data_IF_869260534514
#
_entry.id   IF_869260534514
#
_cell.length_a   1.000
_cell.length_b   1.000
_cell.length_c   1.000
_cell.angle_alpha   90.00
_cell.angle_beta   90.00
_cell.angle_gamma   90.00
#
_symmetry.space_group_name_H-M   'P 1'
#
loop_
_entity.id
_entity.type
_entity.pdbx_description
1 polymer ?
#
# COMPACT_ATOMS: atom_id res chain seq x y z
N UNK A 1 -16.18 -10.64 -19.02
CA UNK A 1 -16.79 -11.44 -18.29
C UNK A 1 -17.45 -10.67 -17.21
N UNK A 2 -18.24 -9.65 -16.73
CA UNK A 2 -18.93 -8.97 -15.86
C UNK A 2 -19.24 -9.49 -14.69
N UNK A 3 -20.30 -10.74 -14.91
CA UNK A 3 -20.70 -11.93 -14.03
C UNK A 3 -19.27 -12.53 -13.02
N UNK A 4 -18.25 -12.95 -13.70
CA UNK A 4 -17.19 -13.27 -12.82
C UNK A 4 -16.09 -12.14 -12.38
N UNK A 5 -16.15 -10.46 -12.70
CA UNK A 5 -15.57 -9.58 -11.62
C UNK A 5 -16.41 -9.82 -10.60
N UNK A 6 -18.15 -9.06 -10.69
CA UNK A 6 -18.37 -8.98 -9.61
C UNK A 6 -18.56 -10.44 -8.56
N UNK A 7 -18.58 -11.15 -9.14
CA UNK A 7 -18.14 -12.45 -7.98
C UNK A 7 -16.94 -12.70 -7.08
N UNK A 8 -16.04 -12.21 -8.00
CA UNK A 8 -14.87 -11.81 -6.86
C UNK A 8 -14.40 -10.33 -6.23
N UNK A 9 -15.37 -9.22 -6.46
CA UNK A 9 -15.08 -8.00 -5.72
C UNK A 9 -16.29 -9.14 -4.58
N UNK A 10 -17.09 -9.65 -4.65
CA UNK A 10 -18.09 -10.24 -3.57
C UNK A 10 -17.81 -10.61 -2.84
N UNK A 11 -16.37 -11.72 -3.07
CA UNK A 11 -14.89 -12.81 -1.84
C UNK A 11 -14.93 -12.08 -1.13
N UNK A 12 -14.30 -10.68 -2.26
CA UNK A 12 -13.45 -9.87 -1.44
C UNK A 12 -14.28 -8.54 -0.12
N UNK A 13 -15.42 -8.36 -0.42
CA UNK A 13 -15.88 -7.61 -0.02
C UNK A 13 -16.90 -8.38 1.55
N UNK A 14 -17.11 -10.26 1.50
CA UNK A 14 -17.31 -10.95 2.51
C UNK A 14 -15.70 -10.84 2.86
N UNK A 15 -14.80 -10.98 3.03
CA UNK A 15 -13.77 -11.21 3.44
C UNK A 15 -13.44 -9.87 4.21
N UNK A 16 -13.76 -8.35 3.81
CA UNK A 16 -13.64 -7.25 4.80
C UNK A 16 -14.46 -7.43 5.77
N UNK A 17 -16.00 -7.98 5.48
CA UNK A 17 -16.98 -7.95 6.25
C UNK A 17 -16.96 -8.68 7.81
N UNK A 18 -15.98 -9.76 7.23
CA UNK A 18 -15.15 -10.50 8.10
C UNK A 18 -14.42 -10.64 8.95
N UNK A 19 -12.97 -9.61 8.29
CA UNK A 19 -12.09 -9.64 8.98
C UNK A 19 -11.37 -8.63 8.83
N UNK A 20 -12.25 -7.35 8.57
CA UNK A 20 -12.29 -6.03 8.11
C UNK A 20 -11.24 -5.43 7.22
N UNK A 21 -10.38 -6.42 6.53
CA UNK A 21 -9.44 -6.13 5.27
C UNK A 21 -9.49 -7.57 4.02
N UNK A 22 -9.18 -7.29 3.14
CA UNK A 22 -8.62 -8.23 2.48
C UNK A 22 -7.26 -9.05 2.67
N UNK A 23 -7.75 -10.37 3.27
CA UNK A 23 -6.62 -11.19 3.36
C UNK A 23 -5.32 -11.36 2.56
N UNK A 24 -3.87 -11.50 2.76
CA UNK A 24 -3.40 -11.77 1.25
C UNK A 24 -3.83 -13.03 0.21
N UNK A 25 -4.58 -14.27 1.70
CA UNK A 25 -5.47 -15.23 0.65
C UNK A 25 -6.49 -15.48 1.48
N UNK A 26 -7.11 -16.45 0.91
CA UNK A 26 -8.51 -17.23 1.99
C UNK A 26 -7.63 -18.39 2.96
N UNK A 27 -6.84 -18.09 3.59
CA UNK A 27 -6.11 -19.00 4.32
C UNK A 27 -6.32 -18.66 5.77
N UNK A 28 -6.39 -19.42 6.84
CA UNK A 28 -6.15 -18.46 8.27
C UNK A 28 -4.69 -18.01 8.55
N UNK A 29 -3.81 -18.41 8.02
CA UNK A 29 -2.48 -17.91 8.45
C UNK A 29 -2.11 -16.82 7.84
N UNK A 30 -2.93 -16.34 6.83
CA UNK A 30 -2.99 -14.57 6.04
C UNK A 30 -3.78 -13.71 7.09
N UNK A 31 -4.92 -14.11 8.32
CA UNK A 31 -5.33 -13.38 8.53
C UNK A 31 -4.48 -12.18 10.03
N UNK A 32 -3.51 -12.20 9.52
CA UNK A 32 -2.64 -10.79 10.15
C UNK A 32 -2.09 -10.18 9.24
N UNK A 33 -2.31 -10.17 7.70
CA UNK A 33 -1.92 -9.68 6.44
C UNK A 33 -2.80 -9.01 5.58
N UNK A 34 -2.64 -8.33 4.87
CA UNK A 34 -3.26 -8.13 3.52
C UNK A 34 -2.35 -8.10 2.27
N UNK A 35 -2.96 -7.38 1.23
CA UNK A 35 -1.80 -7.38 0.05
C UNK A 35 -2.53 -6.11 -0.71
N UNK A 36 -1.68 -5.45 -1.41
CA UNK A 36 -1.97 -3.99 -1.75
C UNK A 36 -3.31 -3.88 -2.45
N UNK A 37 -3.82 -2.67 -2.11
CA UNK A 37 -5.36 -2.38 -1.60
C UNK A 37 -5.98 -1.90 -3.44
N UNK A 38 -6.25 -3.38 -3.40
CA UNK A 38 -6.92 -3.04 -5.06
C UNK A 38 -8.89 -3.31 -5.15
N UNK A 39 -9.46 -3.52 -3.66
CA UNK A 39 -10.70 -3.79 -3.44
C UNK A 39 -11.75 -2.47 -4.67
N UNK A 40 -11.65 -1.41 -3.75
CA UNK A 40 -11.94 0.42 -4.46
C UNK A 40 -11.31 0.20 -6.28
N UNK A 41 -10.53 0.26 -6.54
CA UNK A 41 -10.44 -0.09 -7.87
C UNK A 41 -11.04 -1.16 -8.72
N UNK A 42 -11.05 -1.94 -8.26
CA UNK A 42 -12.30 -3.43 -8.64
C UNK A 42 -13.54 -2.86 -8.93
N UNK A 43 -14.36 -2.19 -7.91
CA UNK A 43 -15.60 -1.63 -7.67
C UNK A 43 -15.67 -0.58 -8.86
N UNK A 44 -14.81 0.48 -8.66
CA UNK A 44 -14.57 1.57 -9.68
C UNK A 44 -14.69 1.40 -10.92
N UNK A 45 -13.63 0.50 -11.54
CA UNK A 45 -13.44 -0.36 -12.87
C UNK A 45 -14.65 -1.07 -13.23
N UNK A 46 -15.53 -1.93 -12.39
CA UNK A 46 -16.53 -2.85 -13.14
C UNK A 46 -17.43 -1.48 -12.98
N UNK A 47 -17.58 -0.50 -12.18
CA UNK A 47 -18.99 0.57 -12.40
C UNK A 47 -18.55 1.17 -13.75
N UNK A 48 -17.53 1.30 -13.91
CA UNK A 48 -17.19 2.14 -15.12
C UNK A 48 -17.57 1.16 -16.40
N UNK A 49 -17.74 -0.02 -16.38
CA UNK A 49 -17.44 -0.96 -17.13
C UNK A 49 -19.72 -1.35 -17.42
N UNK A 50 -19.96 -1.28 -16.59
CA UNK A 50 -21.26 -2.05 -16.53
C UNK A 50 -22.62 -0.45 -16.00
N UNK A 51 -22.05 0.44 -15.20
CA UNK A 51 -22.88 1.54 -14.71
C UNK A 51 -23.95 0.83 -13.83
N UNK A 52 -23.79 -0.23 -13.10
CA UNK A 52 -24.34 -0.97 -11.82
C UNK A 52 -24.39 -0.12 -10.53
N UNK A 53 -24.89 1.12 -10.70
CA UNK A 53 -25.46 1.90 -10.14
C UNK A 53 -25.63 1.56 -8.28
N UNK A 54 -26.36 0.46 -8.38
CA UNK A 54 -27.25 -0.33 -7.23
C UNK A 54 -26.19 -1.37 -6.77
N UNK A 55 -25.50 -1.60 -7.78
CA UNK A 55 -24.24 -2.56 -6.82
C UNK A 55 -23.11 -1.52 -6.10
N UNK A 56 -22.67 -0.48 -6.86
CA UNK A 56 -22.03 0.83 -5.67
C UNK A 56 -22.78 0.92 -4.48
N UNK A 57 -23.87 1.13 -4.55
CA UNK A 57 -24.75 1.69 -3.29
C UNK A 57 -24.53 0.75 -2.34
N UNK A 58 -24.47 -0.20 -3.05
CA UNK A 58 -24.41 -1.67 -1.65
C UNK A 58 -22.98 -1.99 -0.99
N UNK A 59 -22.19 -2.14 -2.25
CA UNK A 59 -20.75 -2.52 -1.87
C UNK A 59 -19.94 -0.90 -0.95
N UNK A 60 -20.08 0.33 -1.15
CA UNK A 60 -19.68 1.56 -0.64
C UNK A 60 -19.45 1.54 1.12
N UNK A 61 -20.04 0.62 1.96
CA UNK A 61 -19.89 0.92 3.20
C UNK A 61 -19.20 -0.35 3.43
N UNK A 62 -18.78 -1.22 2.56
CA UNK A 62 -17.53 -2.12 2.95
C UNK A 62 -15.89 -2.04 2.78
N UNK A 63 -15.98 -0.77 1.15
CA UNK A 63 -15.00 -0.19 0.67
C UNK A 63 -14.45 0.63 1.40
N UNK A 64 -15.17 1.82 2.59
CA UNK A 64 -15.02 2.05 3.16
C UNK A 64 -14.57 1.49 4.22
N UNK A 65 -14.75 0.72 4.95
CA UNK A 65 -14.31 -0.51 6.01
C UNK A 65 -12.87 -0.84 5.68
N UNK A 66 -12.61 -1.34 4.55
CA UNK A 66 -11.26 -1.82 3.95
C UNK A 66 -10.24 -0.41 4.53
N UNK A 67 -10.75 0.88 3.70
CA UNK A 67 -10.26 2.33 3.83
C UNK A 67 -9.86 2.30 5.43
N UNK A 68 -10.83 2.28 6.07
CA UNK A 68 -10.19 2.40 7.53
C UNK A 68 -9.38 1.75 8.09
N UNK A 69 -9.14 0.53 8.28
CA UNK A 69 -8.42 -0.33 8.27
C UNK A 69 -7.04 0.01 7.83
N UNK A 70 -6.89 0.19 6.38
CA UNK A 70 -5.16 0.77 6.11
C UNK A 70 -4.97 2.21 6.92
N UNK A 71 -5.83 3.39 7.13
CA UNK A 71 -5.79 4.51 7.89
C UNK A 71 -5.06 3.82 9.29
N UNK A 72 -6.12 3.01 10.19
CA UNK A 72 -5.98 2.66 11.50
C UNK A 72 -4.65 1.68 11.86
N UNK A 73 -4.87 0.40 11.12
CA UNK A 73 -3.22 -0.80 10.78
C UNK A 73 -1.95 0.24 10.24
N UNK A 74 -2.25 0.48 8.82
CA UNK A 74 -0.95 0.48 8.26
C UNK A 74 -0.80 2.00 8.07
N UNK A 75 -1.15 3.09 8.74
CA UNK A 75 -0.29 4.09 8.68
C UNK A 75 0.11 4.79 10.51
N UNK A 76 0.96 5.73 9.93
CA UNK A 76 1.32 6.42 10.75
C UNK A 76 0.68 7.95 10.54
N UNK A 77 0.33 8.75 11.79
CA UNK A 77 0.14 10.19 11.60
C UNK A 77 1.24 11.35 11.20
N UNK A 78 0.98 12.25 10.44
CA UNK A 78 2.09 13.00 9.96
C UNK A 78 1.62 14.37 9.72
N UNK A 79 2.01 15.37 10.17
CA UNK A 79 1.75 16.97 10.56
C UNK A 79 0.15 16.95 10.14
N UNK A 80 -0.36 17.60 10.09
CA UNK A 80 -1.54 18.30 10.25
C UNK A 80 -2.58 17.13 9.76
N UNK A 81 -2.79 16.07 10.53
CA UNK A 81 -3.83 14.77 10.45
C UNK A 81 -3.13 13.62 9.11
N UNK A 82 -2.52 14.26 8.02
CA UNK A 82 -2.09 12.90 7.35
C UNK A 82 -1.52 11.66 7.25
N UNK A 83 -1.57 10.81 6.66
CA UNK A 83 -1.55 9.79 6.77
C UNK A 83 -0.17 9.27 5.84
N UNK A 84 1.03 8.82 6.73
CA UNK A 84 1.93 8.29 6.08
C UNK A 84 1.36 6.33 6.02
N UNK A 85 1.63 5.88 4.99
CA UNK A 85 1.05 4.41 4.77
C UNK A 85 2.39 3.50 4.53
N UNK A 86 2.46 2.12 5.17
CA UNK A 86 3.23 1.44 5.55
C UNK A 86 3.20 -0.14 5.77
N UNK A 87 3.92 -1.18 5.06
CA UNK A 87 3.00 -2.28 5.51
C UNK A 87 4.03 -2.15 6.49
N UNK A 88 2.96 -3.30 7.66
CA UNK A 88 3.28 -3.73 8.53
C UNK A 88 2.75 -4.62 9.50
N UNK A 89 3.05 -5.70 9.63
CA UNK A 89 2.61 -6.68 10.10
C UNK A 89 3.10 -6.96 11.46
N UNK A 90 2.34 -7.22 12.79
CA UNK A 90 2.35 -7.87 13.92
C UNK A 90 2.80 -9.48 13.98
N UNK A 91 4.07 -9.57 13.58
CA UNK A 91 3.81 -11.32 13.66
C UNK A 91 5.16 -12.00 14.27
N UNK A 92 4.74 -12.78 15.39
CA UNK A 92 6.12 -12.87 16.77
C UNK A 92 5.97 -14.40 16.76
N UNK A 93 6.04 -15.03 15.13
CA UNK A 93 6.28 -16.38 15.20
C UNK A 93 6.53 -16.52 13.62
N UNK A 94 7.56 -17.12 13.10
CA UNK A 94 7.50 -17.55 11.83
C UNK A 94 6.06 -18.00 11.01
N UNK A 95 6.24 -17.51 9.56
CA UNK A 95 4.90 -17.88 9.23
C UNK A 95 4.98 -19.68 8.50
N UNK A 96 3.37 -19.84 8.78
CA UNK A 96 3.14 -21.13 8.95
C UNK A 96 3.52 -21.69 7.62
N UNK A 97 3.41 -21.04 6.85
CA UNK A 97 3.50 -21.65 5.11
C UNK A 97 4.96 -21.76 4.92
N UNK A 98 5.82 -20.92 5.65
CA UNK A 98 7.45 -20.74 5.24
C UNK A 98 7.91 -21.00 6.65
N UNK A 99 7.75 -21.88 7.27
CA UNK A 99 8.26 -21.81 8.37
C UNK A 99 9.40 -22.01 8.79
N UNK A 100 9.87 -23.33 7.87
CA UNK A 100 11.68 -23.42 8.13
C UNK A 100 12.57 -22.28 8.28
N UNK A 101 12.36 -21.64 6.72
CA UNK A 101 12.76 -20.56 6.19
C UNK A 101 12.78 -19.41 7.27
N UNK A 102 12.35 -19.05 7.84
CA UNK A 102 11.71 -17.96 8.71
C UNK A 102 12.38 -18.07 10.07
N UNK A 103 12.71 -20.08 10.44
CA UNK A 103 12.97 -19.97 11.74
C UNK A 103 14.86 -20.47 11.50
N UNK A 104 15.17 -20.66 10.12
CA UNK A 104 16.73 -20.18 9.54
C UNK A 104 17.00 -19.13 9.76
N UNK A 105 16.04 -18.10 9.10
CA UNK A 105 16.65 -16.53 8.71
C UNK A 105 17.04 -16.13 9.64
N UNK A 106 16.24 -16.32 11.55
CA UNK A 106 16.66 -16.20 12.75
C UNK A 106 17.49 -16.73 14.03
N UNK A 107 18.11 -17.70 13.26
CA UNK A 107 18.93 -18.41 14.11
C UNK A 107 20.43 -17.42 14.69
N UNK A 108 20.68 -16.72 13.86
CA UNK A 108 21.71 -16.43 14.41
C UNK A 108 21.48 -15.38 15.64
N UNK A 109 20.18 -14.82 15.65
CA UNK A 109 19.30 -13.73 16.66
C UNK A 109 19.39 -14.64 17.74
N UNK A 110 20.04 -13.89 19.24
CA UNK A 110 19.86 -14.62 20.38
C UNK A 110 18.06 -13.85 20.92
N UNK A 111 17.93 -12.67 20.93
CA UNK A 111 16.55 -11.80 21.73
C UNK A 111 15.50 -12.80 20.70
N UNK A 112 14.48 -12.62 21.79
CA UNK A 112 13.00 -13.21 21.13
C UNK A 112 12.76 -11.76 20.65
N UNK A 113 12.89 -10.60 20.70
CA UNK A 113 12.24 -9.24 20.66
C UNK A 113 12.89 -9.00 18.94
N UNK A 114 14.36 -9.15 19.01
CA UNK A 114 14.64 -9.66 17.22
C UNK A 114 14.09 -10.75 16.08
N UNK A 115 14.22 -11.55 17.25
CA UNK A 115 13.50 -12.64 16.29
C UNK A 115 11.90 -12.14 15.79
N UNK A 116 11.07 -11.47 16.74
CA UNK A 116 9.80 -10.68 16.52
C UNK A 116 9.90 -9.90 15.48
N UNK A 117 10.20 -9.04 15.62
CA UNK A 117 10.60 -7.87 14.25
C UNK A 117 11.64 -8.95 13.32
N UNK A 118 12.05 -9.47 12.89
CA UNK A 118 12.42 -10.08 11.68
C UNK A 118 11.10 -10.99 11.35
N UNK A 119 10.63 -11.55 12.01
CA UNK A 119 8.84 -12.17 11.61
C UNK A 119 7.98 -11.29 11.05
N UNK A 120 8.13 -10.42 11.83
CA UNK A 120 7.30 -8.87 11.39
C UNK A 120 7.54 -8.39 10.22
N UNK A 121 8.59 -7.89 9.95
CA UNK A 121 9.35 -7.44 8.53
C UNK A 121 9.39 -8.56 7.23
N UNK A 122 9.13 -9.74 7.65
CA UNK A 122 9.12 -10.65 6.13
C UNK A 122 7.45 -11.10 6.25
N UNK A 123 6.72 -11.25 7.13
CA UNK A 123 5.14 -10.86 7.05
C UNK A 123 4.78 -9.88 6.62
N UNK A 124 5.21 -8.78 6.64
CA UNK A 124 5.26 -7.48 6.12
C UNK A 124 5.73 -7.31 4.15
N UNK A 125 6.50 -8.01 3.85
CA UNK A 125 7.29 -7.75 3.12
C UNK A 125 6.28 -8.61 1.95
N UNK A 126 5.57 -9.98 2.48
CA UNK A 126 4.47 -10.78 2.02
C UNK A 126 3.35 -9.97 1.60
N UNK A 127 3.01 -8.80 2.75
CA UNK A 127 1.79 -7.97 2.75
C UNK A 127 2.12 -6.77 1.49
N UNK A 128 3.46 -7.10 1.17
CA UNK A 128 3.53 -5.98 -0.29
C UNK A 128 3.29 -6.31 -1.48
N UNK A 129 3.58 -8.33 -1.59
CA UNK A 129 3.06 -8.97 -2.72
C UNK A 129 5.00 -8.59 -3.91
N UNK A 130 5.84 -8.65 -2.90
CA UNK A 130 6.89 -8.15 -3.24
C UNK A 130 8.47 -9.36 -2.58
N UNK A 131 7.34 -10.70 -1.84
CA UNK A 131 8.55 -11.22 -1.46
C UNK A 131 9.26 -12.39 -1.58
N UNK A 132 10.53 -12.14 -1.99
CA UNK A 132 11.05 -10.97 -1.94
C UNK A 132 11.92 -10.30 -2.71
N UNK A 133 12.28 -9.30 -2.26
CA UNK A 133 13.08 -8.08 -3.04
C UNK A 133 14.35 -7.55 -2.18
N UNK A 134 14.83 -6.80 -2.78
CA UNK A 134 16.31 -5.89 -2.26
C UNK A 134 15.61 -4.63 -1.69
N UNK A 135 14.11 -4.75 -2.67
CA UNK A 135 13.92 -3.40 -2.04
C UNK A 135 13.93 -3.06 -0.59
N UNK A 136 13.01 -4.23 0.24
CA UNK A 136 13.00 -4.12 1.39
C UNK A 136 14.23 -4.62 2.57
N UNK A 137 15.68 -4.53 1.98
CA UNK A 137 16.71 -4.95 2.44
C UNK A 137 17.53 -3.65 3.14
N UNK A 138 18.32 -3.82 4.09
CA UNK A 138 19.62 -2.75 4.64
C UNK A 138 19.95 -2.55 2.70
N UNK A 139 20.13 -0.92 2.73
CA UNK A 139 20.84 -0.55 0.98
C UNK A 139 22.69 -0.51 1.83
N UNK A 140 23.37 -0.31 2.95
CA UNK A 140 24.29 0.21 3.33
C UNK A 140 24.83 -1.24 4.89
N UNK A 141 25.79 -0.73 5.54
CA UNK A 141 26.38 -1.75 5.90
C UNK A 141 26.72 -3.65 5.42
N UNK A 142 26.99 -4.15 6.42
CA UNK A 142 27.87 -5.63 6.13
C UNK A 142 26.85 -6.30 5.89
N UNK A 143 25.71 -6.23 6.14
CA UNK A 143 24.12 -7.02 5.34
C UNK A 143 23.54 -6.30 4.56
N UNK A 144 24.13 -4.98 3.63
CA UNK A 144 23.30 -4.81 2.78
C UNK A 144 23.30 -5.68 1.35
N UNK A 145 21.88 -5.18 1.21
CA UNK A 145 21.21 -6.15 -0.14
C UNK A 145 20.82 -7.96 0.12
N UNK A 146 20.89 -8.17 1.66
CA UNK A 146 20.51 -9.35 2.30
C UNK A 146 19.49 -9.61 3.38
N UNK A 147 18.98 -11.14 3.02
CA UNK A 147 17.58 -11.21 3.48
C UNK A 147 17.59 -10.97 4.82
N UNK A 148 18.59 -11.31 5.77
CA UNK A 148 18.89 -10.78 6.64
C UNK A 148 18.56 -9.27 7.46
N UNK A 149 18.44 -8.86 6.43
CA UNK A 149 18.46 -7.02 7.17
C UNK A 149 16.97 -6.39 6.35
N UNK A 150 16.16 -7.79 6.41
CA UNK A 150 14.74 -7.07 5.69
C UNK A 150 14.10 -5.74 6.98
N UNK A 151 13.66 -5.01 6.64
CA UNK A 151 13.45 -3.88 7.66
C UNK A 151 12.18 -3.06 7.03
N UNK A 152 10.93 -3.97 6.40
CA UNK A 152 9.86 -3.47 5.54
C UNK A 152 9.26 -2.60 6.33
N UNK A 153 8.80 -2.80 7.29
CA UNK A 153 7.99 -2.08 8.30
C UNK A 153 9.05 -0.16 8.57
N UNK A 154 10.28 -0.04 8.49
CA UNK A 154 11.09 0.65 8.25
C UNK A 154 10.70 1.76 6.93
N UNK A 155 10.04 1.03 5.93
CA UNK A 155 10.21 1.76 4.89
C UNK A 155 8.72 2.39 4.80
N UNK A 156 8.50 3.25 4.21
CA UNK A 156 7.19 3.88 3.10
C UNK A 156 7.83 4.14 1.89
N UNK A 157 6.46 3.01 1.35
CA UNK A 157 7.04 2.56 0.15
C UNK A 157 5.39 3.42 -0.69
N UNK A 158 6.52 4.25 -1.79
CA UNK A 158 5.65 4.73 -2.79
C UNK A 158 4.56 4.53 -3.44
N UNK A 159 4.37 3.17 -3.43
CA UNK A 159 3.80 2.68 -4.40
C UNK A 159 2.27 1.86 -3.06
N UNK A 160 2.36 1.99 -2.08
CA UNK A 160 0.98 2.14 -1.36
C UNK A 160 0.58 3.14 -1.04
N UNK A 161 1.33 4.34 -0.92
CA UNK A 161 1.02 5.95 -0.80
C UNK A 161 0.64 6.19 -2.09
N UNK A 162 0.82 5.76 -3.41
CA UNK A 162 0.15 6.11 -4.54
C UNK A 162 -1.07 5.11 -4.43
N UNK A 163 -1.67 4.04 -4.05
CA UNK A 163 -2.51 3.19 -4.21
C UNK A 163 -3.82 3.77 -2.85
N UNK A 164 -2.88 4.34 -1.92
CA UNK A 164 -4.11 5.03 -0.93
C UNK A 164 -5.04 6.38 -1.53
N UNK A 165 -3.72 6.96 -2.12
CA UNK A 165 -4.05 8.31 -2.78
C UNK A 165 -5.53 8.02 -4.33
N UNK A 166 -4.63 7.12 -4.75
CA UNK A 166 -6.12 6.29 -5.85
C UNK A 166 -7.19 6.26 -5.11
N UNK A 167 -7.22 5.21 -4.21
CA UNK A 167 -8.52 5.08 -3.40
C UNK A 167 -9.18 6.13 -2.95
N UNK A 168 -8.53 7.34 -2.51
CA UNK A 168 -9.38 8.28 -2.05
C UNK A 168 -10.24 9.26 -3.00
N UNK A 169 -9.79 9.28 -4.15
CA UNK A 169 -10.02 9.80 -5.58
C UNK A 169 -10.82 9.18 -5.99
N UNK A 170 -10.99 7.63 -6.11
CA UNK A 170 -12.02 7.17 -6.82
C UNK A 170 -13.18 6.73 -5.51
N UNK A 171 -13.11 6.86 -4.16
CA UNK A 171 -13.85 6.76 -2.92
C UNK A 171 -14.72 8.39 -3.26
N UNK A 172 -14.26 9.34 -3.52
CA UNK A 172 -15.25 10.95 -3.77
C UNK A 172 -15.80 10.79 -5.11
N UNK A 173 -15.06 9.86 -6.02
CA UNK A 173 -16.05 9.93 -7.39
C UNK A 173 -17.30 9.27 -7.06
N UNK A 174 -17.06 7.79 -6.56
CA UNK A 174 -18.19 6.97 -6.51
C UNK A 174 -19.05 7.94 -4.94
N UNK A 175 -18.73 8.50 -4.11
CA UNK A 175 -19.61 9.46 -3.21
C UNK A 175 -20.39 10.06 -4.59
N UNK A 176 -19.78 11.03 -5.16
CA UNK A 176 -20.41 12.07 -5.63
C UNK A 176 -21.56 11.33 -7.36
N UNK A 177 -21.12 10.27 -7.55
CA UNK A 177 -22.57 9.77 -8.21
C UNK A 177 -23.55 8.69 -7.59
N UNK A 178 -23.48 8.75 -5.93
CA UNK A 178 -24.53 8.44 -5.21
C UNK A 178 -25.27 9.80 -4.46
N UNK A 179 -24.36 10.97 -4.85
CA UNK A 179 -25.31 12.24 -4.63
C UNK A 179 -25.02 12.94 -3.07
N UNK A 180 -23.50 11.94 -2.61
CA UNK A 180 -23.55 12.38 -1.14
C UNK A 180 -21.92 13.38 -1.42
N UNK A 181 -21.98 14.55 -1.24
CA UNK A 181 -21.54 15.23 -1.41
C UNK A 181 -20.11 15.80 -0.62
N UNK A 182 -21.17 15.54 0.93
CA UNK A 182 -20.22 15.31 1.90
C UNK A 182 -19.05 14.74 2.17
N UNK A 183 -19.50 13.69 1.58
CA UNK A 183 -18.57 12.14 1.48
C UNK A 183 -17.52 12.73 0.41
N UNK A 184 -18.00 12.92 -0.70
CA UNK A 184 -17.18 13.41 -1.80
C UNK A 184 -16.21 14.25 -1.54
N UNK A 185 -16.55 15.35 -0.92
CA UNK A 185 -15.68 16.25 -0.22
C UNK A 185 -14.27 16.07 0.46
N UNK A 186 -15.11 15.06 1.51
CA UNK A 186 -14.13 14.31 2.73
C UNK A 186 -12.78 14.00 1.81
N UNK A 187 -13.37 12.94 0.59
CA UNK A 187 -11.92 11.95 0.31
C UNK A 187 -11.47 12.76 -0.73
N UNK A 188 -11.98 14.08 -1.17
CA UNK A 188 -11.59 14.51 -2.35
C UNK A 188 -10.26 15.56 -1.46
N UNK A 189 -10.43 16.15 -0.11
CA UNK A 189 -9.57 16.39 0.41
C UNK A 189 -8.37 15.62 1.11
N UNK A 190 -8.53 14.00 1.55
CA UNK A 190 -7.70 13.21 1.31
C UNK A 190 -6.99 12.92 0.46
N UNK A 191 -7.94 12.48 -1.09
CA UNK A 191 -6.80 12.68 -2.36
C UNK A 191 -5.23 13.88 -2.28
N UNK A 192 -6.36 15.21 -1.92
CA UNK A 192 -5.08 16.54 -2.05
C UNK A 192 -4.18 16.24 -1.14
N UNK A 193 -4.57 15.82 -0.02
CA UNK A 193 -3.29 15.20 1.03
C UNK A 193 -2.48 14.51 0.51
N UNK A 194 -3.05 13.56 0.18
CA UNK A 194 -1.88 12.34 -0.29
C UNK A 194 -1.11 12.62 -1.50
N UNK A 195 -1.79 14.02 -2.85
CA UNK A 195 -0.41 14.11 -3.39
C UNK A 195 0.10 15.49 -2.67
N UNK A 196 0.35 15.87 -1.75
CA UNK A 196 1.37 16.54 -1.05
C UNK A 196 2.44 15.68 -0.45
N UNK A 197 1.95 14.41 -0.06
CA UNK A 197 2.71 13.38 0.92
C UNK A 197 3.69 12.84 -0.15
N UNK A 198 3.05 12.60 -1.66
CA UNK A 198 3.92 12.14 -2.84
C UNK A 198 5.02 13.36 -3.17
N UNK A 199 5.02 14.69 -3.04
CA UNK A 199 5.79 15.38 -3.39
C UNK A 199 7.02 15.85 -2.22
N UNK A 200 6.47 15.70 -0.77
CA UNK A 200 7.36 15.95 0.16
C UNK A 200 7.71 14.33 0.66
N UNK A 201 7.74 13.62 0.60
CA UNK A 201 7.91 12.11 0.57
C UNK A 201 9.08 11.54 -0.13
N UNK A 202 8.28 11.36 -1.50
CA UNK A 202 8.53 10.57 -2.52
C UNK A 202 9.36 11.26 -3.19
N UNK A 203 8.82 12.48 -3.82
CA UNK A 203 9.29 12.91 -5.16
C UNK A 203 10.44 13.90 -4.92
N UNK A 204 11.89 12.66 -5.61
CA UNK A 204 12.65 13.95 -5.69
C UNK A 204 13.47 14.40 -6.97
N UNK A 205 13.22 15.87 -6.90
CA UNK A 205 12.89 16.91 -8.31
C UNK A 205 14.69 16.84 -9.22
N UNK A 206 15.58 16.35 -8.64
CA UNK A 206 17.27 16.35 -8.94
C UNK A 206 16.97 15.58 -9.71
N UNK A 207 16.93 13.65 -9.14
CA UNK A 207 16.58 12.52 -10.12
C UNK A 207 15.24 12.17 -11.29
N UNK A 208 14.09 13.67 -10.53
CA UNK A 208 13.06 13.45 -11.42
C UNK A 208 12.25 11.85 -11.59
N UNK A 209 12.09 11.60 -10.17
CA UNK A 209 11.39 10.26 -10.09
C UNK A 209 11.17 10.01 -8.54
N UNK A 210 10.10 9.36 -8.09
CA UNK A 210 9.72 8.72 -6.75
C UNK A 210 10.41 7.81 -6.04
N UNK A 211 10.75 7.72 -5.28
CA UNK A 211 11.58 6.66 -4.18
C UNK A 211 10.74 6.35 -3.63
N UNK A 212 11.18 5.20 -2.45
CA UNK A 212 10.57 5.04 -1.25
C UNK A 212 11.42 5.87 -0.35
N UNK A 213 10.68 5.61 0.88
CA UNK A 213 11.16 6.84 1.92
C UNK A 213 11.72 6.17 3.38
N UNK A 214 12.87 5.99 3.60
CA UNK A 214 13.68 5.58 4.59
C UNK A 214 13.23 6.35 5.96
N UNK A 215 12.32 5.85 7.12
CA UNK A 215 12.10 6.22 8.05
C UNK A 215 12.66 6.61 9.31
N UNK A 216 13.80 5.63 9.18
CA UNK A 216 14.52 5.47 9.92
C UNK A 216 16.23 6.49 9.73
N UNK A 217 16.22 6.38 8.83
CA UNK A 217 17.29 6.96 7.85
C UNK A 217 17.32 8.91 7.54
N UNK A 218 15.92 9.13 7.70
CA UNK A 218 15.21 10.08 6.93
C UNK A 218 15.49 10.52 5.49
N UNK A 219 15.74 9.53 4.93
CA UNK A 219 15.84 10.04 3.88
C UNK A 219 15.60 8.86 2.59
N UNK A 220 15.57 9.38 1.28
CA UNK A 220 15.35 8.83 -0.21
C UNK A 220 15.93 6.94 -0.20
N UNK A 221 15.53 6.51 -0.04
CA UNK A 221 16.10 5.46 -0.88
C UNK A 221 16.65 5.49 -2.50
N UNK A 222 17.50 5.55 -3.02
CA UNK A 222 17.53 6.26 -4.22
C UNK A 222 18.12 5.05 -5.32
N UNK A 223 17.19 3.88 -4.98
CA UNK A 223 17.94 2.43 -5.80
C UNK A 223 16.02 2.85 -6.65
N UNK A 224 16.19 2.09 -7.54
CA UNK A 224 15.28 2.03 -9.04
C UNK A 224 14.18 0.69 -8.49
N UNK A 225 13.37 0.71 -8.66
CA UNK A 225 12.50 0.05 -8.70
C UNK A 225 11.01 0.13 -9.46
N UNK A 226 10.37 -0.77 -9.95
CA UNK A 226 9.38 -0.50 -10.79
C UNK A 226 8.19 0.59 -10.40
N UNK A 227 7.52 0.29 -9.02
CA UNK A 227 7.29 0.71 -7.99
C UNK A 227 7.31 2.13 -8.05
N UNK A 228 8.62 2.62 -8.41
CA UNK A 228 8.77 4.16 -8.49
C UNK A 228 7.74 5.02 -9.53
N UNK A 229 7.32 4.65 -10.31
CA UNK A 229 6.77 4.73 -11.32
C UNK A 229 5.13 4.88 -11.11
N UNK A 230 4.91 3.92 -9.91
CA UNK A 230 3.32 3.70 -9.64
C UNK A 230 2.61 4.74 -9.65
N UNK A 231 3.07 6.50 -9.23
CA UNK A 231 2.23 7.52 -8.91
C UNK A 231 1.96 7.99 -10.16
N UNK A 232 2.34 7.42 -11.54
CA UNK A 232 1.99 7.91 -12.78
C UNK A 232 0.62 6.85 -12.73
N UNK A 233 0.58 5.52 -12.84
CA UNK A 233 -0.11 4.74 -12.80
C UNK A 233 -1.52 5.18 -11.93
N UNK A 234 -1.85 5.73 -10.15
CA UNK A 234 -2.33 6.02 -9.94
C UNK A 234 -2.88 7.66 -9.84
N UNK A 235 -2.57 8.48 -11.13
CA UNK A 235 -2.51 9.81 -11.13
C UNK A 235 -2.50 10.53 -9.61
N UNK A 236 -1.49 10.48 -8.94
CA UNK A 236 -1.40 10.65 -7.80
C UNK A 236 -0.21 11.86 -7.49
N UNK A 237 -0.06 12.99 -8.32
CA UNK A 237 0.83 13.61 -8.00
C UNK A 237 0.00 15.06 -8.78
N UNK A 238 0.92 16.43 -8.43
CA UNK A 238 0.79 17.63 -8.81
C UNK A 238 1.16 17.76 -10.56
N UNK A 239 0.24 18.56 -11.04
CA UNK A 239 0.85 18.88 -12.48
C UNK A 239 1.14 20.18 -12.11
N UNK A 240 1.55 20.97 -11.48
CA UNK A 240 1.92 22.45 -11.08
C UNK A 240 3.54 22.51 -11.53
N UNK A 241 3.69 23.04 -13.00
CA UNK A 241 4.88 23.45 -13.20
C UNK A 241 6.26 22.36 -13.40
N UNK A 242 5.79 21.40 -13.27
CA UNK A 242 6.89 20.20 -13.90
C UNK A 242 6.27 18.83 -14.32
N UNK A 243 6.55 19.05 -15.73
CA UNK A 243 6.12 17.20 -16.38
C UNK A 243 6.62 16.51 -15.94
N UNK A 244 6.16 15.59 -14.80
CA UNK A 244 6.76 14.77 -13.96
C UNK A 244 6.70 13.36 -14.87
N UNK A 245 5.28 13.28 -15.90
CA UNK A 245 5.13 11.85 -16.09
C UNK A 245 6.76 11.78 -17.31
N UNK A 246 7.19 13.11 -18.24
CA UNK A 246 8.43 13.31 -18.65
C UNK A 246 9.85 13.04 -18.26
N UNK A 247 9.75 13.94 -16.54
CA UNK A 247 10.62 13.75 -15.68
C UNK A 247 11.31 12.46 -15.62
N UNK A 248 10.33 11.32 -15.36
CA UNK A 248 10.09 9.65 -15.40
C UNK A 248 10.63 9.28 -16.40
N UNK A 249 10.44 9.46 -17.34
CA UNK A 249 10.20 8.89 -18.54
C UNK A 249 12.33 9.19 -19.08
N UNK A 250 12.56 10.58 -18.79
CA UNK A 250 13.88 10.28 -18.80
C UNK A 250 15.29 9.84 -17.90
N UNK A 251 14.31 9.78 -16.70
CA UNK A 251 15.28 8.83 -16.09
C UNK A 251 15.30 7.53 -16.03
N UNK A 252 14.32 6.88 -16.68
CA UNK A 252 14.24 5.23 -17.53
C UNK A 252 14.79 5.28 -18.48
N UNK A 253 15.46 6.27 -19.11
CA UNK A 253 16.05 6.50 -20.33
C UNK A 253 17.76 6.14 -20.28
#
# INVERSE_FOLDING_TARGET
MYSTAKGMIKNFAYMVEHYGFVPNGGRVYYLLRSQPPMLIPMVYEYYKATSDLEFVRQILPVLVNEYKFWISKRSTQYRDSAALFQYKVNMKNPRPESYREDMELVEHLTTLSEKERVWSDVAAAAETGWDFSSRWFAHEGASAHRMASVRTASILPVDLNAFMCMNSRMLSELYKLLGDNAKSLLYEARFNQAKMIMTEMHWNATDGIWYDYDLEGHKHIRAYYISNAMPLFAHCYDENGEDKPLRVYEYMK
#
